data_IF_273767619507
#
_entry.id   IF_273767619507
#
_cell.length_a   1.000
_cell.length_b   1.000
_cell.length_c   1.000
_cell.angle_alpha   90.00
_cell.angle_beta   90.00
_cell.angle_gamma   90.00
#
_symmetry.space_group_name_H-M   'P 1'
#
loop_
_entity.id
_entity.type
_entity.pdbx_description
1 polymer ?
#
# COMPACT_ATOMS: atom_id res chain seq x y z
N UNK A 1 1.52 20.35 -7.49
CA UNK A 1 1.39 18.99 -7.86
C UNK A 1 0.54 18.71 -6.30
N UNK A 2 -0.48 17.15 -6.93
CA UNK A 2 -1.67 16.87 -6.06
C UNK A 2 -0.84 15.94 -5.08
N UNK A 3 -1.33 16.06 -3.57
CA UNK A 3 -1.21 15.54 -2.52
C UNK A 3 -2.28 14.10 -2.40
N UNK A 4 -1.73 13.09 -2.18
CA UNK A 4 -2.49 11.95 -1.29
C UNK A 4 -2.31 11.10 -0.14
N UNK A 5 -3.37 11.16 0.69
CA UNK A 5 -3.66 10.46 1.64
C UNK A 5 -4.22 9.24 2.03
N UNK A 6 -3.21 7.87 1.92
CA UNK A 6 -3.70 6.62 2.15
C UNK A 6 -3.91 6.09 4.10
N UNK A 7 -4.13 5.51 3.96
CA UNK A 7 -3.63 4.10 5.66
C UNK A 7 -3.25 3.10 4.94
N UNK A 8 -2.68 2.93 5.70
CA UNK A 8 -1.78 1.45 5.55
C UNK A 8 -2.91 0.03 5.91
N UNK A 9 -3.90 0.49 6.13
CA UNK A 9 -4.84 -0.59 5.90
C UNK A 9 -5.70 -0.39 4.78
N UNK A 10 -5.51 0.40 4.20
CA UNK A 10 -6.46 0.84 2.89
C UNK A 10 -5.55 0.14 1.72
N UNK A 11 -3.77 -0.49 2.38
CA UNK A 11 -3.30 -0.97 1.17
C UNK A 11 -3.03 -2.66 1.27
N UNK A 12 -2.80 -2.95 -0.14
CA UNK A 12 -2.95 -4.67 0.07
C UNK A 12 -1.06 -4.88 0.57
N UNK A 13 -1.23 -6.03 1.70
CA UNK A 13 -0.06 -6.29 1.96
C UNK A 13 0.30 -7.54 0.86
N UNK A 14 1.40 -7.21 0.25
CA UNK A 14 1.83 -8.52 -0.94
C UNK A 14 2.63 -9.45 0.29
N UNK A 15 3.34 -8.93 0.69
CA UNK A 15 4.26 -10.19 1.46
C UNK A 15 4.62 -9.64 2.93
N UNK A 16 5.53 -10.35 3.72
CA UNK A 16 5.52 -10.47 5.70
C UNK A 16 7.25 -10.97 5.00
N UNK A 17 8.14 -10.35 4.76
CA UNK A 17 10.06 -10.99 5.29
C UNK A 17 10.35 -10.80 6.61
N UNK A 18 10.98 -12.08 6.89
CA UNK A 18 12.17 -11.97 8.28
C UNK A 18 13.30 -11.69 7.45
N UNK A 19 13.60 -11.22 8.39
CA UNK A 19 14.84 -10.76 8.35
C UNK A 19 15.99 -11.05 9.53
N UNK A 20 17.17 -11.18 9.22
CA UNK A 20 17.92 -11.57 11.21
C UNK A 20 17.65 -10.42 12.07
N UNK A 21 17.61 -9.29 12.05
CA UNK A 21 17.69 -8.15 12.81
C UNK A 21 15.77 -7.68 12.62
N UNK A 22 15.49 -7.24 11.28
CA UNK A 22 13.83 -6.77 11.60
C UNK A 22 13.44 -7.54 10.28
N UNK A 23 11.57 -7.33 10.93
CA UNK A 23 10.83 -7.97 9.87
C UNK A 23 10.42 -6.90 9.16
N UNK A 24 9.78 -7.11 8.31
CA UNK A 24 9.43 -5.96 7.33
C UNK A 24 8.13 -6.38 6.41
N UNK A 25 7.13 -5.30 6.21
CA UNK A 25 5.67 -5.65 5.58
C UNK A 25 6.28 -4.80 3.83
N UNK A 26 5.94 -5.73 3.08
CA UNK A 26 6.00 -5.20 1.30
C UNK A 26 4.31 -4.92 1.07
N UNK A 27 4.10 -3.36 0.89
CA UNK A 27 2.87 -3.00 0.33
C UNK A 27 2.76 -3.14 -1.14
N UNK A 28 1.89 -3.12 -1.95
CA UNK A 28 1.50 -2.57 -2.93
C UNK A 28 2.16 -1.48 -3.21
N UNK A 29 2.59 -1.53 -5.04
CA UNK A 29 2.31 -0.02 -5.10
C UNK A 29 1.56 0.84 -4.88
N UNK A 30 2.34 2.79 -4.13
CA UNK A 30 1.18 3.42 -4.02
C UNK A 30 0.30 4.35 -4.84
N UNK A 31 -0.86 4.04 -4.86
CA UNK A 31 -1.39 4.16 -5.62
C UNK A 31 -0.84 5.70 -6.69
N UNK A 32 -1.13 5.84 -8.23
CA UNK A 32 -0.71 7.05 -8.60
C UNK A 32 0.56 8.21 -8.42
N UNK A 33 1.34 7.88 -7.50
CA UNK A 33 2.81 8.25 -6.96
C UNK A 33 3.23 8.61 -7.84
N UNK A 34 4.82 9.32 -7.97
CA UNK A 34 5.33 9.73 -8.95
C UNK A 34 6.15 8.23 -8.76
N UNK A 35 7.20 8.75 -9.63
CA UNK A 35 8.54 7.21 -9.60
C UNK A 35 9.29 7.73 -9.09
N UNK A 36 9.52 6.93 -7.61
CA UNK A 36 10.42 7.13 -6.19
C UNK A 36 12.00 6.77 -7.47
N UNK A 37 13.10 6.74 -6.77
CA UNK A 37 14.32 6.43 -7.17
C UNK A 37 14.99 5.38 -6.28
N UNK A 38 16.03 5.06 -6.25
CA UNK A 38 17.17 3.87 -5.67
C UNK A 38 17.12 4.43 -4.39
N UNK A 39 17.34 5.84 -4.55
CA UNK A 39 17.75 6.70 -3.39
C UNK A 39 16.70 7.13 -2.06
N UNK A 40 17.03 8.19 -1.29
CA UNK A 40 16.16 9.04 -0.62
C UNK A 40 15.29 9.26 -1.38
N UNK A 41 13.98 9.66 -1.64
CA UNK A 41 13.02 11.22 -1.77
C UNK A 41 12.58 11.80 -1.25
N UNK A 42 12.45 11.74 0.03
CA UNK A 42 11.35 12.63 1.36
C UNK A 42 9.97 13.05 0.85
N UNK A 43 9.54 11.82 0.07
CA UNK A 43 8.05 12.60 -0.83
C UNK A 43 6.90 12.00 0.21
N UNK A 44 7.20 11.05 0.64
CA UNK A 44 6.31 10.22 1.45
C UNK A 44 6.84 11.01 2.96
N UNK A 45 5.38 10.71 3.58
CA UNK A 45 4.93 11.10 5.16
C UNK A 45 4.42 10.21 5.83
N UNK A 46 5.16 9.26 6.85
CA UNK A 46 4.12 8.57 7.70
C UNK A 46 3.47 9.09 8.60
N UNK A 47 2.47 9.59 8.92
CA UNK A 47 2.14 10.06 10.24
C UNK A 47 1.66 9.53 11.29
N UNK A 48 1.53 10.38 12.77
CA UNK A 48 1.24 9.12 13.34
C UNK A 48 2.44 8.57 14.41
N UNK A 49 3.34 8.42 13.72
CA UNK A 49 4.29 7.30 14.13
C UNK A 49 5.79 8.30 13.72
N UNK A 50 7.25 8.24 14.71
CA UNK A 50 8.33 8.85 14.52
C UNK A 50 8.87 7.23 13.24
N UNK A 51 8.66 8.05 11.78
CA UNK A 51 9.90 7.00 10.81
C UNK A 51 10.74 7.64 10.12
N UNK A 52 11.76 6.42 9.42
CA UNK A 52 12.67 6.94 9.01
C UNK A 52 12.91 6.50 7.44
N UNK A 53 13.16 7.61 6.46
CA UNK A 53 13.33 6.89 5.07
C UNK A 53 14.44 6.09 5.14
N UNK A 54 14.65 4.80 4.14
CA UNK A 54 16.13 4.21 4.63
C UNK A 54 15.78 3.91 2.58
N UNK A 55 17.38 3.40 2.33
CA UNK A 55 17.20 2.78 0.87
C UNK A 55 16.87 1.32 1.69
N UNK A 56 16.63 0.37 -0.05
CA UNK A 56 16.22 -1.24 0.24
C UNK A 56 16.87 -1.72 0.41
N UNK A 57 18.46 -1.61 0.55
CA UNK A 57 19.56 -2.58 0.90
C UNK A 57 19.60 -3.00 2.60
N UNK A 58 18.98 -1.76 3.31
CA UNK A 58 19.10 -1.61 4.78
C UNK A 58 17.96 -2.16 5.26
N UNK A 59 17.41 -2.53 4.71
CA UNK A 59 15.85 -3.05 5.49
C UNK A 59 16.06 -4.08 6.88
N UNK A 60 17.11 -4.72 6.92
CA UNK A 60 17.46 -5.87 7.91
C UNK A 60 18.55 -5.25 9.08
N UNK A 61 18.69 -3.96 8.40
CA UNK A 61 19.93 -3.01 9.38
C UNK A 61 19.04 -2.57 10.76
N UNK A 62 19.97 -2.19 11.95
CA UNK A 62 19.37 -1.93 13.25
C UNK A 62 18.75 -0.53 12.83
N UNK A 63 17.55 0.10 13.61
CA UNK A 63 16.87 1.09 13.41
C UNK A 63 17.23 1.66 14.33
N UNK A 64 17.62 3.11 14.00
CA UNK A 64 17.78 4.00 15.04
C UNK A 64 16.84 4.00 16.16
N UNK A 65 16.92 3.86 17.42
CA UNK A 65 15.84 3.86 18.37
C UNK A 65 15.23 5.48 18.56
N UNK A 66 15.54 6.68 18.02
CA UNK A 66 14.61 7.26 17.63
C UNK A 66 13.36 7.28 16.99
N UNK A 67 13.73 6.29 16.28
CA UNK A 67 12.38 5.95 15.41
C UNK A 67 11.43 4.29 15.36
N UNK A 68 10.79 4.53 15.18
CA UNK A 68 10.02 2.97 15.74
C UNK A 68 9.50 2.73 14.28
N UNK A 69 10.02 3.05 12.98
CA UNK A 69 9.64 2.26 11.77
C UNK A 69 10.63 2.84 10.86
N UNK A 70 11.16 2.12 9.72
CA UNK A 70 12.07 2.74 8.72
C UNK A 70 11.19 2.29 7.50
N UNK A 71 11.30 2.77 6.87
CA UNK A 71 10.43 2.26 5.40
C UNK A 71 11.79 2.94 4.18
N UNK A 72 11.15 1.88 3.05
CA UNK A 72 11.81 2.49 1.81
C UNK A 72 10.69 2.37 0.55
N UNK A 73 10.81 3.03 0.06
CA UNK A 73 10.12 3.26 -1.43
C UNK A 73 11.08 3.24 -2.43
N UNK A 74 11.79 1.95 -3.03
CA UNK A 74 12.35 2.07 -4.20
C UNK A 74 11.98 2.01 -5.38
N UNK A 75 12.70 1.79 -6.72
CA UNK A 75 12.29 1.84 -7.82
C UNK A 75 10.53 1.00 -8.28
N UNK A 76 10.51 0.32 -7.05
CA UNK A 76 9.30 -0.74 -7.73
C UNK A 76 7.81 0.05 -7.41
N UNK A 77 8.33 1.42 -6.74
CA UNK A 77 7.45 2.05 -5.84
C UNK A 77 6.25 1.45 -5.09
N UNK A 78 7.05 0.21 -4.37
CA UNK A 78 6.43 -0.12 -3.32
C UNK A 78 7.02 -0.04 -2.17
N UNK A 79 6.08 0.48 -1.45
CA UNK A 79 6.28 0.36 0.52
C UNK A 79 6.44 -0.70 1.43
N UNK A 80 7.92 -0.61 1.60
CA UNK A 80 8.47 -1.42 2.43
C UNK A 80 8.54 -1.05 3.82
N UNK A 81 8.03 -1.20 5.02
CA UNK A 81 8.26 -0.80 6.13
C UNK A 81 9.01 -2.00 6.92
N UNK A 82 9.50 -1.54 7.34
CA UNK A 82 10.45 -2.27 8.53
C UNK A 82 10.33 -1.56 10.15
N UNK A 83 10.53 -2.72 10.76
CA UNK A 83 10.52 -3.03 12.12
C UNK A 83 11.10 -4.14 12.83
N UNK A 84 11.02 -3.19 13.97
CA UNK A 84 12.56 -4.66 15.44
C UNK A 84 11.33 -5.91 15.18
N UNK A 85 12.03 -6.63 15.19
CA UNK A 85 11.36 -8.31 15.25
C UNK A 85 11.00 -8.84 16.87
N UNK A 86 11.54 -7.45 17.63
CA UNK A 86 11.57 -8.18 19.17
C UNK A 86 9.99 -7.99 18.82
N UNK A 87 9.71 -6.18 18.71
CA UNK A 87 8.79 -5.26 18.65
C UNK A 87 7.46 -6.05 18.43
N UNK A 88 7.55 -6.77 16.79
CA UNK A 88 6.39 -7.05 16.15
C UNK A 88 7.05 -8.43 15.49
N UNK A 89 6.95 -9.44 16.42
CA UNK A 89 7.10 -10.66 16.39
C UNK A 89 6.84 -11.40 14.62
N UNK A 90 5.66 -10.93 14.77
CA UNK A 90 4.79 -11.93 13.90
C UNK A 90 4.11 -10.36 12.87
N UNK A 91 3.17 -11.14 11.94
CA UNK A 91 2.33 -10.29 10.42
C UNK A 91 1.46 -9.29 11.25
N UNK A 92 0.54 -10.33 12.25
CA UNK A 92 -0.48 -9.87 12.48
C UNK A 92 -0.23 -8.43 13.71
N UNK A 93 0.52 -8.90 14.45
CA UNK A 93 1.13 -7.76 15.88
C UNK A 93 1.38 -6.58 14.65
N UNK A 94 2.02 -6.27 13.65
CA UNK A 94 2.53 -5.41 13.01
C UNK A 94 1.40 -4.48 11.96
N UNK A 95 0.30 -5.77 11.22
CA UNK A 95 -0.62 -4.87 10.93
C UNK A 95 -1.31 -4.44 11.62
N UNK A 96 -1.84 -5.02 13.04
CA UNK A 96 -2.79 -3.93 14.27
C UNK A 96 -2.36 -2.88 14.55
N UNK A 97 -0.79 -2.70 14.14
CA UNK A 97 -0.18 -1.70 14.71
C UNK A 97 -0.37 -0.32 14.00
N UNK A 98 -0.39 -0.96 12.28
CA UNK A 98 -0.09 -0.02 11.33
C UNK A 98 -1.67 0.58 10.50
N UNK A 99 -2.57 -0.32 11.20
CA UNK A 99 -3.57 -0.28 10.53
C UNK A 99 -4.00 1.28 10.43
N UNK A 100 -3.97 2.03 11.27
CA UNK A 100 -5.00 3.43 11.23
C UNK A 100 -3.74 4.70 11.17
N UNK A 101 -2.53 4.14 10.75
CA UNK A 101 -1.32 4.91 10.03
C UNK A 101 -1.63 5.96 8.95
N UNK A 102 -1.42 6.50 8.73
CA UNK A 102 -1.93 7.10 7.22
C UNK A 102 -0.38 7.56 6.75
N UNK A 103 -0.32 7.71 5.50
CA UNK A 103 0.48 8.14 4.49
C UNK A 103 0.38 9.33 3.96
N UNK A 104 0.87 10.13 3.75
CA UNK A 104 0.79 11.21 2.64
C UNK A 104 1.94 10.70 2.00
N UNK A 105 1.50 11.51 0.35
CA UNK A 105 2.52 11.42 -0.90
C UNK A 105 2.17 12.44 -1.62
N UNK A 106 3.19 12.76 -2.72
CA UNK A 106 3.15 13.50 -4.48
C UNK A 106 2.63 12.08 -4.81
N UNK A 107 1.82 13.03 -5.77
CA UNK A 107 1.21 12.56 -7.13
C UNK A 107 1.79 12.59 -8.38
N UNK A 108 1.98 11.97 -8.74
CA UNK A 108 2.76 12.07 -9.99
C UNK A 108 2.06 12.77 -11.70
N UNK A 109 2.37 13.09 -12.52
CA UNK A 109 1.88 13.40 -13.41
C UNK A 109 0.65 12.75 -14.42
N UNK A 110 -0.36 12.51 -13.86
CA UNK A 110 -1.17 11.74 -14.45
C UNK A 110 -1.52 12.04 -15.79
N UNK A 111 -1.57 11.32 -16.42
CA UNK A 111 -2.07 11.55 -17.64
C UNK A 111 -3.24 10.43 -18.00
N UNK A 112 -4.44 10.21 -18.36
CA UNK A 112 -6.00 9.07 -18.76
C UNK A 112 -5.21 8.16 -19.62
N UNK A 113 -5.46 7.04 -19.53
CA UNK A 113 -4.83 5.86 -20.06
C UNK A 113 -5.82 5.62 -21.33
N UNK A 114 -5.97 6.38 -22.06
CA UNK A 114 -6.98 5.94 -23.13
C UNK A 114 -8.40 5.09 -23.03
N UNK A 115 -8.82 5.51 -21.86
CA UNK A 115 -10.12 5.62 -21.19
C UNK A 115 -10.16 4.10 -20.75
N UNK A 116 -9.09 3.39 -20.14
CA UNK A 116 -9.40 2.71 -19.72
C UNK A 116 -9.74 2.81 -17.42
N UNK A 117 -9.92 1.82 -17.17
CA UNK A 117 -10.89 1.73 -15.75
C UNK A 117 -10.03 0.75 -14.87
N UNK A 118 -9.89 0.89 -13.43
CA UNK A 118 -9.40 -0.07 -12.67
C UNK A 118 -10.86 0.10 -11.44
N UNK A 119 -11.15 -1.51 -11.41
CA UNK A 119 -12.03 -1.82 -10.49
C UNK A 119 -11.36 -2.39 -9.43
N UNK A 120 -11.71 -1.57 -8.16
CA UNK A 120 -11.30 -2.02 -6.38
C UNK A 120 -12.06 -2.23 -5.89
N UNK A 121 -12.35 -3.35 -5.47
CA UNK A 121 -13.16 -3.82 -4.50
C UNK A 121 -12.45 -4.13 -3.08
N UNK A 122 -13.59 -3.54 -2.10
CA UNK A 122 -13.14 -3.68 -0.28
C UNK A 122 -14.00 -3.93 0.35
N UNK A 123 -13.47 -5.15 1.53
CA UNK A 123 -14.78 -5.86 2.87
C UNK A 123 -15.00 -4.42 3.67
N UNK A 124 -15.92 -4.99 4.23
CA UNK A 124 -16.34 -4.05 4.98
C UNK A 124 -15.40 -3.27 6.18
N UNK A 125 -14.31 -3.86 6.24
CA UNK A 125 -13.13 -3.08 7.03
C UNK A 125 -12.81 -2.10 6.37
N UNK A 126 -12.54 -1.98 4.70
CA UNK A 126 -12.02 -0.71 4.33
C UNK A 126 -11.11 -1.72 3.69
N UNK A 127 -11.02 -2.94 4.22
CA UNK A 127 -9.25 -3.55 2.92
C UNK A 127 -9.33 -3.88 1.57
N UNK A 128 -8.33 -3.42 1.08
CA UNK A 128 -8.33 -3.56 -0.65
C UNK A 128 -8.25 -5.55 -0.41
N UNK A 129 -9.69 -5.92 -1.08
CA UNK A 129 -9.21 -7.72 -0.99
C UNK A 129 -9.12 -8.05 -2.99
N UNK A 130 -9.26 -7.20 -3.85
CA UNK A 130 -9.24 -7.43 -5.13
C UNK A 130 -8.84 -6.20 -5.99
N UNK A 131 -8.12 -6.00 -7.24
CA UNK A 131 -7.76 -4.66 -7.76
C UNK A 131 -7.56 -5.56 -9.19
N UNK A 132 -8.61 -5.07 -10.38
CA UNK A 132 -8.08 -5.19 -11.27
C UNK A 132 -6.73 -5.04 -12.01
N UNK A 133 -6.44 -5.27 -13.30
CA UNK A 133 -5.78 -4.58 -13.55
C UNK A 133 -6.06 -3.59 -14.97
N UNK A 134 -5.45 -2.25 -15.57
CA UNK A 134 -6.80 -1.50 -16.86
C UNK A 134 -7.32 -2.48 -17.53
N UNK A 135 -8.35 -1.72 -17.97
CA UNK A 135 -9.84 -2.50 -18.39
C UNK A 135 -10.70 -1.78 -18.78
N UNK A 136 -11.41 -1.74 -20.36
CA UNK A 136 -12.63 -1.32 -20.69
C UNK A 136 -13.69 -1.56 -19.45
N UNK A 137 -14.42 -0.32 -19.58
CA UNK A 137 -15.96 -0.18 -18.80
C UNK A 137 -16.64 -1.53 -18.49
N UNK A 138 -16.48 -1.42 -19.94
CA UNK A 138 -17.55 -3.16 -20.27
C UNK A 138 -17.27 -4.08 -18.94
N UNK A 139 -15.48 -4.48 -19.44
CA UNK A 139 -15.03 -5.58 -19.16
C UNK A 139 -14.96 -4.92 -17.07
N UNK A 140 -15.24 -4.36 -16.90
CA UNK A 140 -15.37 -4.03 -15.29
C UNK A 140 -16.43 -4.28 -14.71
N UNK A 141 -17.68 -4.02 -15.87
CA UNK A 141 -18.78 -3.90 -15.48
C UNK A 141 -19.02 -5.89 -15.51
N UNK A 142 -18.67 -6.74 -15.77
CA UNK A 142 -18.31 -7.84 -16.31
C UNK A 142 -17.78 -8.43 -14.99
N UNK A 143 -16.79 -8.11 -14.26
CA UNK A 143 -15.94 -8.45 -13.32
C UNK A 143 -16.64 -8.16 -12.01
N UNK A 144 -17.40 -6.94 -11.99
CA UNK A 144 -18.34 -6.39 -10.92
C UNK A 144 -19.45 -7.35 -10.69
N UNK A 145 -20.22 -8.19 -12.16
CA UNK A 145 -21.16 -8.71 -11.74
C UNK A 145 -21.27 -9.88 -11.24
N UNK A 146 -19.51 -10.61 -11.35
CA UNK A 146 -19.14 -12.22 -11.17
C UNK A 146 -18.46 -12.28 -10.42
N UNK A 147 -17.77 -11.16 -9.37
CA UNK A 147 -17.53 -11.11 -8.26
C UNK A 147 -17.79 -11.80 -6.85
N UNK A 148 -17.47 -12.53 -6.51
CA UNK A 148 -18.16 -13.22 -5.34
C UNK A 148 -17.12 -13.08 -4.03
N UNK A 149 -17.00 -12.51 -3.00
CA UNK A 149 -15.96 -12.62 -1.92
C UNK A 149 -16.71 -13.84 -1.18
N UNK A 150 -16.82 -14.82 -1.09
CA UNK A 150 -17.45 -15.99 -0.09
C UNK A 150 -16.51 -15.91 0.78
N UNK A 151 -15.43 -15.47 0.65
CA UNK A 151 -13.96 -15.98 1.71
C UNK A 151 -14.19 -15.48 2.98
N UNK A 152 -15.06 -14.60 3.42
CA UNK A 152 -15.51 -13.92 4.91
C UNK A 152 -17.16 -14.29 5.35
N UNK A 153 -17.00 -15.45 5.86
CA UNK A 153 -18.48 -15.75 6.24
C UNK A 153 -18.55 -14.79 7.76
N UNK A 154 -17.53 -14.72 8.89
CA UNK A 154 -17.53 -14.44 10.21
C UNK A 154 -18.28 -12.63 10.56
N UNK A 155 -18.97 -12.28 9.23
CA UNK A 155 -18.72 -10.73 9.19
C UNK A 155 -19.55 -10.73 8.63
N UNK A 156 -21.01 -10.20 9.21
CA UNK A 156 -22.25 -9.73 8.42
C UNK A 156 -21.78 -8.60 7.49
N UNK A 157 -21.43 -7.79 6.29
CA UNK A 157 -20.70 -6.73 5.39
C UNK A 157 -20.89 -6.62 4.69
N UNK A 158 -20.56 -5.72 3.62
CA UNK A 158 -21.10 -4.79 2.29
C UNK A 158 -19.75 -5.30 1.77
N UNK A 159 -19.77 -5.62 0.40
CA UNK A 159 -19.23 -5.21 -0.71
C UNK A 159 -19.23 -3.92 -1.41
N UNK A 160 -17.53 -3.09 -1.15
CA UNK A 160 -17.74 -1.87 -1.95
C UNK A 160 -17.13 -2.10 -3.10
N UNK A 161 -17.50 -2.06 -4.34
CA UNK A 161 -16.68 -1.83 -5.59
C UNK A 161 -16.91 -0.10 -5.93
N UNK A 162 -15.16 0.54 -6.10
CA UNK A 162 -14.84 1.72 -6.72
C UNK A 162 -14.65 1.44 -8.59
N UNK A 163 -15.02 1.99 -9.53
CA UNK A 163 -14.61 1.99 -10.76
C UNK A 163 -13.99 3.44 -10.98
N UNK A 164 -12.76 3.99 -11.60
CA UNK A 164 -11.28 5.06 -11.61
C UNK A 164 -11.20 4.84 -12.51
N UNK A 165 -10.96 6.03 -13.34
CA UNK A 165 -10.39 5.80 -14.48
C UNK A 165 -8.78 5.32 -14.30
N UNK A 166 -8.31 4.42 -14.80
CA UNK A 166 -6.44 4.57 -15.23
C UNK A 166 -5.91 5.54 -15.41
N UNK A 167 -4.97 5.79 -14.92
CA UNK A 167 -3.70 6.66 -15.47
C UNK A 167 -2.42 6.07 -15.30
N UNK A 168 -1.63 6.74 -16.32
CA UNK A 168 -0.29 6.45 -16.59
C UNK A 168 0.72 7.85 -15.74
N UNK A 169 1.50 7.37 -14.93
CA UNK A 169 2.09 7.96 -14.38
C UNK A 169 3.56 8.50 -15.08
N UNK A 170 3.58 9.58 -15.67
CA UNK A 170 4.68 10.20 -16.55
C UNK A 170 5.78 11.32 -15.73
#
# INVERSE_FOLDING_TARGET
MGQAIVRFGELKVESFVQGIINNWLIYSSLPYSKQHSSGLDGDVLIGATPTVEIIDADLDVTINPSYTYAYSIATDNKLKIAFDKVKHPDKGSALEALKCISITYDLGHLTPNGGLYISIFRNSLGEEIHRTTPMSLAQCTTVISTFNDTRQVDTGGYLKCEVVPDFVVS
#
